data_IF_519312516428
#
_entry.id   IF_519312516428
#
_cell.length_a   1.000
_cell.length_b   1.000
_cell.length_c   1.000
_cell.angle_alpha   90.00
_cell.angle_beta   90.00
_cell.angle_gamma   90.00
#
_symmetry.space_group_name_H-M   'P 1'
#
loop_
_entity.id
_entity.type
_entity.pdbx_description
1 polymer ?
#
# COMPACT_ATOMS: atom_id res chain seq x y z
N UNK A 1 -7.19 -10.96 -14.72
CA UNK A 1 -7.89 -9.55 -14.21
C UNK A 1 -7.32 -9.17 -12.90
N UNK A 2 -7.32 -9.51 -11.87
CA UNK A 2 -6.79 -9.08 -10.70
C UNK A 2 -5.50 -8.24 -10.60
N UNK A 3 -4.40 -8.19 -12.03
CA UNK A 3 -3.19 -7.77 -11.42
C UNK A 3 -3.78 -6.20 -12.70
N UNK A 4 -4.89 -6.26 -13.83
CA UNK A 4 -4.84 -5.28 -14.59
C UNK A 4 -5.53 -4.05 -13.61
N UNK A 5 -6.56 -4.74 -12.75
CA UNK A 5 -7.27 -3.57 -11.84
C UNK A 5 -6.29 -2.98 -10.38
N UNK A 6 -5.23 -4.21 -10.38
CA UNK A 6 -3.92 -3.01 -9.35
C UNK A 6 -2.85 -2.31 -10.20
N UNK A 7 -2.62 -2.66 -11.66
CA UNK A 7 -1.98 -1.89 -12.20
C UNK A 7 -2.56 -0.27 -12.57
N UNK A 8 -3.78 -0.42 -12.97
CA UNK A 8 -5.03 0.89 -12.95
C UNK A 8 -4.50 1.32 -11.81
N UNK A 9 -5.64 1.23 -11.19
CA UNK A 9 -5.31 1.87 -8.99
C UNK A 9 -3.97 2.53 -9.00
N UNK A 10 -2.78 1.42 -8.93
CA UNK A 10 -1.65 2.39 -9.12
C UNK A 10 -1.27 3.59 -9.86
N UNK A 11 -1.19 3.34 -11.16
CA UNK A 11 -1.24 4.37 -12.15
C UNK A 11 -2.11 5.73 -11.81
N UNK A 12 -3.11 5.92 -11.12
CA UNK A 12 -4.23 6.90 -10.92
C UNK A 12 -3.48 7.34 -9.16
N UNK A 13 -2.78 6.90 -8.26
CA UNK A 13 -2.40 7.71 -7.28
C UNK A 13 -1.47 8.75 -7.40
N UNK A 14 -0.63 8.54 -8.12
CA UNK A 14 0.65 9.98 -8.62
C UNK A 14 -0.13 11.31 -9.15
N UNK A 15 -1.20 10.71 -9.78
CA UNK A 15 -1.87 11.70 -10.79
C UNK A 15 -3.30 12.43 -9.49
N UNK A 16 -3.36 12.48 -8.57
CA UNK A 16 -4.43 12.96 -7.07
C UNK A 16 -3.02 13.35 -6.48
N UNK A 17 -1.90 13.18 -6.57
CA UNK A 17 -0.94 13.60 -5.67
C UNK A 17 -0.83 14.94 -5.48
N UNK A 18 -1.95 16.07 -4.83
CA UNK A 18 -2.06 16.97 -4.64
C UNK A 18 -1.50 17.98 -3.51
N UNK A 19 -2.37 16.86 -2.56
CA UNK A 19 -2.03 17.93 -1.24
C UNK A 19 -0.78 17.21 -0.20
N UNK A 20 -0.66 17.48 1.40
CA UNK A 20 0.33 16.94 2.08
C UNK A 20 0.46 15.41 1.86
N UNK A 21 2.00 14.82 1.77
CA UNK A 21 1.83 13.44 2.13
C UNK A 21 0.86 12.79 3.01
N UNK A 22 0.89 13.72 4.26
CA UNK A 22 0.06 12.99 5.68
C UNK A 22 -1.44 13.29 5.40
N UNK A 23 -2.19 14.50 4.75
CA UNK A 23 -3.70 14.39 4.02
C UNK A 23 -3.91 12.82 3.13
N UNK A 24 -2.70 12.82 2.30
CA UNK A 24 -3.41 11.85 1.23
C UNK A 24 -3.17 10.41 2.23
N UNK A 25 -2.35 10.04 3.34
CA UNK A 25 -2.08 8.83 3.23
C UNK A 25 -3.18 8.53 4.71
N UNK A 26 -3.72 9.42 5.13
CA UNK A 26 -4.71 9.36 6.16
C UNK A 26 -5.96 9.29 4.94
N UNK A 27 -6.53 10.06 4.07
CA UNK A 27 -7.60 9.80 3.31
C UNK A 27 -7.69 8.52 2.67
N UNK A 28 -6.87 7.89 2.27
CA UNK A 28 -6.11 6.41 1.52
C UNK A 28 -7.20 5.07 2.89
N UNK A 29 -6.59 5.57 4.41
CA UNK A 29 -6.33 4.65 6.00
C UNK A 29 -7.91 5.12 6.11
N UNK A 30 -8.27 6.34 6.23
CA UNK A 30 -9.91 6.70 6.09
C UNK A 30 -10.75 5.87 4.96
N UNK A 31 -10.63 5.95 3.56
CA UNK A 31 -11.72 4.94 2.71
C UNK A 31 -11.08 3.60 2.95
N UNK A 32 -9.93 3.25 2.98
CA UNK A 32 -9.51 1.74 2.92
C UNK A 32 -10.52 0.93 4.44
N UNK A 33 -10.71 1.74 5.67
CA UNK A 33 -11.31 1.68 6.84
C UNK A 33 -12.89 1.73 6.56
N UNK A 34 -13.82 2.33 6.14
CA UNK A 34 -14.55 2.80 5.25
C UNK A 34 -15.27 1.80 3.97
N UNK A 35 -14.29 1.61 3.55
CA UNK A 35 -14.65 0.29 2.57
C UNK A 35 -14.47 -1.42 3.04
N UNK A 36 -13.74 -1.36 4.22
CA UNK A 36 -13.42 -2.44 4.85
C UNK A 36 -14.46 -2.89 5.95
N UNK A 37 -14.80 -1.57 6.26
CA UNK A 37 -16.50 -1.75 6.57
C UNK A 37 -17.86 -2.33 6.16
N UNK A 38 -17.78 -1.83 5.07
CA UNK A 38 -18.89 -1.92 4.11
C UNK A 38 -19.37 -3.56 4.02
N UNK A 39 -17.98 -3.61 3.51
CA UNK A 39 -17.45 -5.23 3.18
C UNK A 39 -17.56 -6.34 3.78
N UNK A 40 -17.26 -6.06 5.49
CA UNK A 40 -17.65 -6.81 6.74
C UNK A 40 -18.87 -6.83 6.98
N UNK A 41 -19.95 -5.72 6.95
CA UNK A 41 -21.34 -5.82 6.93
C UNK A 41 -22.39 -7.13 6.11
N UNK A 42 -21.76 -7.13 4.77
CA UNK A 42 -22.64 -7.63 4.08
C UNK A 42 -22.13 -9.44 3.80
N UNK A 43 -20.59 -9.78 4.13
CA UNK A 43 -20.23 -10.77 4.44
C UNK A 43 -19.63 -11.87 5.58
N UNK A 44 -19.86 -10.79 6.54
CA UNK A 44 -19.53 -11.27 8.04
C UNK A 44 -18.63 -12.44 7.99
N UNK A 45 -17.21 -12.42 7.96
CA UNK A 45 -16.59 -13.14 7.93
C UNK A 45 -16.66 -13.04 9.40
N UNK A 46 -15.34 -14.78 9.69
CA UNK A 46 -15.06 -15.37 11.06
C UNK A 46 -13.72 -14.88 10.87
N UNK A 47 -13.92 -14.42 11.95
CA UNK A 47 -12.16 -13.21 12.37
C UNK A 47 -11.48 -14.14 13.46
N UNK A 48 -10.27 -14.65 13.24
CA UNK A 48 -9.55 -15.06 14.43
C UNK A 48 -8.47 -13.84 14.49
N UNK A 49 -8.27 -13.99 16.20
CA UNK A 49 -7.74 -12.42 16.21
C UNK A 49 -6.34 -12.25 16.14
N UNK A 50 -5.67 -13.80 16.05
CA UNK A 50 -4.07 -13.89 15.68
C UNK A 50 -4.10 -12.92 14.06
N UNK A 51 -5.12 -13.80 13.07
CA UNK A 51 -5.21 -13.01 11.62
C UNK A 51 -5.30 -12.13 11.51
N UNK A 52 -6.29 -11.09 12.74
CA UNK A 52 -6.34 -9.76 12.27
C UNK A 52 -5.22 -9.08 12.89
N UNK A 53 -4.75 -9.04 14.12
CA UNK A 53 -3.74 -8.85 14.45
C UNK A 53 -2.39 -8.62 13.62
N UNK A 54 -1.95 -10.16 13.46
CA UNK A 54 -1.04 -9.79 11.76
C UNK A 54 -1.48 -8.85 10.74
N UNK A 55 -2.42 -9.09 10.19
CA UNK A 55 -3.56 -8.10 9.18
C UNK A 55 -2.59 -6.97 9.67
N UNK A 56 -2.96 -6.14 11.04
CA UNK A 56 -3.02 -5.08 11.20
C UNK A 56 -1.46 -4.44 11.39
N UNK A 57 -0.59 -5.45 11.80
CA UNK A 57 0.78 -5.05 11.92
C UNK A 57 1.48 -4.86 10.22
N UNK A 58 0.37 -5.42 9.84
CA UNK A 58 1.19 -5.66 8.03
C UNK A 58 1.00 -4.59 7.26
N UNK A 59 -0.46 -3.87 7.38
CA UNK A 59 -0.87 -2.71 6.86
C UNK A 59 -0.13 -1.24 7.74
N UNK A 60 0.51 -1.44 9.01
CA UNK A 60 0.81 -0.56 9.43
C UNK A 60 2.34 -0.44 8.77
N UNK A 61 3.22 -1.42 8.48
CA UNK A 61 4.42 -1.52 7.87
C UNK A 61 4.42 -0.83 6.44
N UNK A 62 3.51 -1.54 5.49
CA UNK A 62 2.84 -1.00 4.48
C UNK A 62 2.54 0.57 4.34
N UNK A 63 1.85 0.93 5.34
CA UNK A 63 1.71 2.68 5.69
C UNK A 63 2.75 3.09 5.83
N UNK A 64 3.92 2.65 6.48
CA UNK A 64 5.34 3.46 6.67
C UNK A 64 5.69 3.98 5.37
N UNK A 65 5.77 2.66 4.21
CA UNK A 65 6.70 2.32 2.90
C UNK A 65 5.90 3.31 2.37
N UNK A 66 4.47 3.44 2.00
CA UNK A 66 3.40 4.62 1.94
C UNK A 66 3.68 6.17 1.97
N UNK A 67 3.92 6.78 2.92
CA UNK A 67 4.19 7.57 3.36
C UNK A 67 5.78 8.27 2.80
N UNK A 68 6.47 7.19 2.42
CA UNK A 68 8.06 7.61 2.10
C UNK A 68 7.55 7.67 0.54
N UNK A 69 6.59 6.90 -0.12
CA UNK A 69 6.64 7.12 -1.69
C UNK A 69 6.02 8.97 -1.82
N UNK A 70 5.05 8.65 -0.79
CA UNK A 70 4.33 10.32 -1.00
C UNK A 70 5.22 11.46 -0.83
N UNK A 71 6.18 11.30 0.16
CA UNK A 71 7.47 12.37 0.24
C UNK A 71 8.52 12.57 -0.61
N UNK A 72 8.42 11.38 -1.15
CA UNK A 72 9.41 10.91 -2.64
C UNK A 72 8.83 11.58 -3.86
N UNK A 73 7.35 11.58 -4.13
CA UNK A 73 6.46 12.29 -5.07
C UNK A 73 6.74 14.08 -4.97
N UNK A 74 6.92 14.50 -3.66
CA UNK A 74 6.59 16.17 -3.41
C UNK A 74 8.27 16.54 -3.83
N UNK A 75 9.26 15.50 -3.78
CA UNK A 75 10.54 15.91 -2.82
C UNK A 75 11.65 15.65 -4.66
N UNK A 76 11.30 14.26 -5.09
CA UNK A 76 12.04 14.13 -6.67
C UNK A 76 10.69 14.11 -7.64
N UNK A 77 9.96 14.19 -7.43
CA UNK A 77 8.69 13.97 -8.71
C UNK A 77 8.25 12.77 -9.38
N UNK A 78 7.46 12.54 -9.44
CA UNK A 78 6.86 11.63 -9.81
C UNK A 78 7.48 10.50 -10.53
N UNK A 79 8.09 11.29 -11.74
CA UNK A 79 8.71 10.76 -12.72
C UNK A 79 10.18 9.98 -12.27
N UNK A 80 10.49 10.76 -11.18
CA UNK A 80 12.07 9.82 -10.54
C UNK A 80 11.27 9.24 -9.23
N UNK A 81 10.59 8.86 -8.59
CA UNK A 81 9.63 8.45 -7.42
C UNK A 81 9.38 6.86 -7.81
N UNK A 82 8.60 6.99 -9.48
CA UNK A 82 7.38 5.58 -9.60
C UNK A 82 8.96 4.49 -10.23
N UNK A 83 10.06 4.72 -10.47
CA UNK A 83 11.19 4.26 -10.97
C UNK A 83 12.00 3.43 -9.77
N UNK A 84 12.06 4.80 -8.73
CA UNK A 84 12.85 4.29 -8.36
C UNK A 84 11.95 3.48 -6.79
N UNK A 85 10.79 3.62 -6.65
CA UNK A 85 10.16 2.54 -5.56
C UNK A 85 9.71 1.41 -6.16
N UNK A 86 9.73 1.23 -7.27
CA UNK A 86 9.50 -0.33 -8.13
C UNK A 86 10.72 -1.08 -8.39
N UNK A 87 11.98 -0.17 -8.25
CA UNK A 87 13.22 -0.67 -8.20
C UNK A 87 13.66 -1.15 -6.78
N UNK A 88 13.18 -0.65 -5.48
CA UNK A 88 13.41 -0.74 -4.72
C UNK A 88 12.15 -2.41 -4.36
N UNK A 89 11.16 -2.08 -4.52
CA UNK A 89 10.43 -3.26 -4.33
C UNK A 89 10.26 -4.82 -5.34
N UNK A 90 11.01 -4.78 -6.06
CA UNK A 90 11.56 -5.86 -6.65
C UNK A 90 13.01 -6.09 -6.14
N UNK A 91 13.87 -5.61 -5.99
CA UNK A 91 14.87 -5.81 -5.10
C UNK A 91 14.49 -6.38 -3.45
N UNK A 92 13.69 -5.19 -2.46
CA UNK A 92 13.40 -5.74 -1.86
C UNK A 92 12.22 -7.38 -1.89
N UNK A 93 11.40 -7.31 -2.43
CA UNK A 93 10.31 -8.39 -2.25
C UNK A 93 11.14 -9.89 -2.80
N UNK A 94 12.83 -9.63 -3.68
CA UNK A 94 13.58 -10.47 -3.63
C UNK A 94 14.46 -10.77 -2.98
N UNK A 95 14.86 -10.49 -2.08
CA UNK A 95 15.48 -10.66 -1.11
C UNK A 95 14.82 -11.14 0.22
N UNK A 96 13.56 -10.60 0.41
CA UNK A 96 12.58 -11.22 1.64
C UNK A 96 12.48 -12.09 1.20
N UNK A 97 11.72 -13.02 -0.42
CA UNK A 97 11.68 -14.23 -0.97
C UNK A 97 12.92 -15.32 -0.20
N UNK A 98 13.96 -14.92 -0.93
CA UNK A 98 15.45 -15.77 -0.10
C UNK A 98 15.66 -15.52 0.54
N UNK A 99 14.96 -14.79 1.83
CA UNK A 99 15.65 -14.93 3.34
C UNK A 99 14.53 -15.74 4.13
N UNK A 100 13.31 -15.34 3.71
CA UNK A 100 11.78 -16.37 4.66
C UNK A 100 11.90 -17.34 3.91
N UNK A 101 11.39 -17.65 2.15
CA UNK A 101 11.48 -18.60 1.89
C UNK A 101 12.54 -19.61 1.14
N UNK A 102 13.82 -19.17 1.20
CA UNK A 102 14.61 -20.06 0.80
C UNK A 102 15.13 -20.16 -0.79
N UNK A 103 13.87 -19.79 -1.68
CA UNK A 103 13.95 -19.64 -2.80
C UNK A 103 15.59 -18.34 -3.68
#
# INVERSE_FOLDING_TARGET
MALLIALVNWSIIPLTVKDLPQSQIAGIGIGASVTALIIYLFTRPAFDAATWAVAFIAEMLWTIGQMGQFISYTRIGVSGTIPLSAGFQLVGNSLIGVLIFGE
#
